data_IF_542244631785
#
_entry.id   IF_542244631785
#
_cell.length_a   1.000
_cell.length_b   1.000
_cell.length_c   1.000
_cell.angle_alpha   90.00
_cell.angle_beta   90.00
_cell.angle_gamma   90.00
#
_symmetry.space_group_name_H-M   'P 1'
#
loop_
_entity.id
_entity.type
_entity.pdbx_description
1 polymer ?
#
# COMPACT_ATOMS: atom_id res chain seq x y z
N UNK A 1 -12.91 14.77 -6.41
CA UNK A 1 -12.98 13.86 -5.71
C UNK A 1 -11.17 13.33 -6.78
N UNK A 2 -10.55 12.77 -5.75
CA UNK A 2 -9.36 11.71 -5.96
C UNK A 2 -9.92 10.49 -6.61
N UNK A 3 -9.42 10.27 -7.79
CA UNK A 3 -9.32 8.97 -8.58
C UNK A 3 -7.94 8.28 -9.72
N UNK A 4 -8.30 7.29 -9.42
CA UNK A 4 -6.64 6.26 -10.32
C UNK A 4 -7.59 5.64 -11.32
N UNK A 5 -7.36 6.55 -12.50
CA UNK A 5 -7.77 5.56 -13.70
C UNK A 5 -6.44 4.83 -14.48
N UNK A 6 -6.67 3.86 -15.11
CA UNK A 6 -5.80 2.54 -15.68
C UNK A 6 -6.94 2.37 -16.95
N UNK A 7 -5.92 2.81 -18.25
CA UNK A 7 -6.49 2.85 -19.40
C UNK A 7 -5.80 2.03 -20.19
N UNK A 8 -6.54 0.72 -20.91
CA UNK A 8 -5.40 -0.40 -21.46
C UNK A 8 -3.62 -0.71 -20.60
N UNK A 9 -3.85 -0.42 -20.22
CA UNK A 9 -2.38 -0.63 -19.49
C UNK A 9 -1.87 -2.27 -19.36
N UNK A 10 -0.38 -2.48 -19.83
CA UNK A 10 0.20 -3.61 -19.96
C UNK A 10 1.69 -3.34 -19.52
N UNK A 11 1.96 -4.57 -18.39
CA UNK A 11 3.08 -5.00 -18.36
C UNK A 11 4.04 -5.50 -18.60
N UNK A 12 5.15 -5.78 -18.97
CA UNK A 12 5.57 -6.69 -19.49
C UNK A 12 7.46 -7.03 -18.73
N UNK A 13 8.04 -8.55 -18.71
CA UNK A 13 9.33 -8.11 -18.56
C UNK A 13 10.06 -9.12 -19.74
N UNK A 14 11.21 -8.22 -20.43
CA UNK A 14 12.08 -9.27 -21.09
C UNK A 14 10.73 -8.98 -22.20
N UNK A 15 10.31 -10.53 -22.77
CA UNK A 15 9.48 -10.94 -23.34
C UNK A 15 7.91 -11.39 -22.79
N UNK A 16 7.74 -11.63 -21.70
CA UNK A 16 6.98 -12.29 -21.05
C UNK A 16 5.78 -10.75 -20.46
N UNK A 17 4.80 -10.93 -20.75
CA UNK A 17 3.24 -10.06 -20.48
C UNK A 17 2.96 -10.76 -18.71
N UNK A 18 3.03 -9.99 -17.83
CA UNK A 18 2.57 -9.87 -16.17
C UNK A 18 1.45 -9.85 -16.81
N UNK A 19 0.72 -8.74 -16.96
CA UNK A 19 -0.63 -8.51 -17.50
C UNK A 19 -0.90 -7.48 -19.04
N UNK A 20 -1.72 -7.51 -19.56
CA UNK A 20 -1.80 -6.75 -21.02
C UNK A 20 -3.76 -6.14 -20.94
N UNK A 21 -3.93 -5.27 -21.48
CA UNK A 21 -5.45 -4.73 -21.53
C UNK A 21 -5.91 -4.40 -20.22
N UNK A 22 -5.46 -3.95 -19.30
CA UNK A 22 -6.00 -3.52 -18.40
C UNK A 22 -6.37 -2.47 -18.07
N UNK A 23 -8.01 -2.14 -18.02
CA UNK A 23 -8.76 -1.00 -17.46
C UNK A 23 -9.29 -1.19 -16.68
N UNK A 24 -9.04 0.19 -15.44
CA UNK A 24 -9.99 0.10 -14.17
C UNK A 24 -9.96 0.91 -13.85
N UNK A 25 -11.12 1.88 -12.66
CA UNK A 25 -10.84 2.86 -11.90
C UNK A 25 -11.07 2.40 -10.65
N UNK A 26 -10.34 3.17 -9.54
CA UNK A 26 -10.62 3.11 -8.12
C UNK A 26 -10.79 4.00 -7.40
N UNK A 27 -11.56 4.62 -7.01
CA UNK A 27 -12.27 5.83 -6.26
C UNK A 27 -12.43 5.81 -4.79
N UNK A 28 -12.32 6.87 -3.82
CA UNK A 28 -12.95 6.31 -2.43
C UNK A 28 -14.27 5.92 -1.94
N UNK A 29 -14.09 5.66 -1.13
CA UNK A 29 -14.99 4.62 -0.19
C UNK A 29 -15.75 3.58 -1.04
N UNK A 30 -14.76 3.21 -2.01
CA UNK A 30 -14.76 1.72 -2.60
C UNK A 30 -13.47 1.28 -2.55
N UNK A 31 -13.01 0.32 -1.52
CA UNK A 31 -11.92 -0.41 -1.47
C UNK A 31 -11.97 -1.24 -2.35
N UNK A 32 -10.80 -1.65 -2.99
CA UNK A 32 -10.80 -3.11 -4.01
C UNK A 32 -9.61 -3.86 -3.69
N UNK A 33 -10.01 -5.35 -4.06
CA UNK A 33 -8.81 -6.40 -3.46
C UNK A 33 -8.63 -6.88 -4.65
N UNK A 34 -7.12 -6.47 -5.02
CA UNK A 34 -6.47 -7.83 -6.63
C UNK A 34 -5.80 -8.83 -6.06
N UNK A 35 -6.56 -9.59 -6.63
CA UNK A 35 -7.03 -11.00 -6.08
C UNK A 35 -6.25 -11.78 -7.57
N UNK A 36 -5.42 -12.98 -7.32
CA UNK A 36 -4.75 -13.62 -7.81
C UNK A 36 -3.89 -14.67 -7.25
N UNK A 37 -3.17 -15.92 -7.55
CA UNK A 37 -1.97 -16.68 -7.04
C UNK A 37 -0.84 -15.83 -7.08
N UNK A 38 0.16 -16.54 -5.65
CA UNK A 38 0.95 -16.24 -5.80
C UNK A 38 2.15 -15.80 -7.55
N UNK A 39 2.77 -14.85 -7.50
CA UNK A 39 3.35 -14.75 -8.86
C UNK A 39 2.51 -14.43 -10.14
N UNK A 40 1.24 -14.35 -9.60
CA UNK A 40 0.04 -14.07 -10.88
C UNK A 40 0.78 -12.26 -11.75
N UNK A 41 1.12 -11.43 -10.30
CA UNK A 41 1.66 -9.77 -10.74
C UNK A 41 1.04 -9.27 -9.90
N UNK A 42 0.27 -9.29 -9.21
CA UNK A 42 -0.25 -8.44 -8.05
C UNK A 42 0.30 -7.39 -7.46
N UNK A 43 2.05 -7.20 -7.06
CA UNK A 43 2.77 -6.79 -6.38
C UNK A 43 3.56 -6.26 -7.90
N UNK A 44 3.22 -6.80 -8.85
CA UNK A 44 3.73 -5.62 -10.09
C UNK A 44 2.59 -4.98 -10.55
N UNK A 45 1.36 -5.23 -10.66
CA UNK A 45 0.25 -3.77 -10.38
C UNK A 45 0.17 -2.76 -9.16
N UNK A 46 0.93 -2.97 -8.41
CA UNK A 46 0.96 -2.29 -7.22
C UNK A 46 2.09 -1.29 -7.61
N UNK A 47 3.36 -1.60 -7.75
CA UNK A 47 4.23 -1.31 -7.94
C UNK A 47 3.85 0.23 -9.23
N UNK A 48 3.24 -0.86 -10.38
CA UNK A 48 2.79 0.24 -11.04
C UNK A 48 2.02 1.27 -10.73
N UNK A 49 0.97 1.08 -10.31
CA UNK A 49 0.12 2.10 -9.48
C UNK A 49 0.93 2.62 -7.79
N UNK A 50 1.93 2.33 -7.79
CA UNK A 50 2.67 3.30 -6.76
C UNK A 50 3.97 4.37 -8.09
N UNK A 51 3.78 4.12 -9.01
CA UNK A 51 4.68 5.01 -10.09
C UNK A 51 6.42 4.06 -9.84
N UNK A 52 6.54 2.96 -9.10
CA UNK A 52 8.03 2.77 -8.61
C UNK A 52 8.74 2.14 -9.63
N UNK A 53 7.55 1.11 -10.74
CA UNK A 53 8.14 0.87 -12.35
C UNK A 53 7.05 1.42 -13.12
N UNK A 54 7.99 1.56 -14.53
CA UNK A 54 7.17 2.19 -15.79
C UNK A 54 6.28 0.67 -16.03
N UNK A 55 5.21 1.19 -16.70
CA UNK A 55 4.52 0.21 -17.53
C UNK A 55 4.97 0.19 -19.13
N UNK A 56 4.01 -0.66 -20.04
CA UNK A 56 4.93 -0.80 -20.96
C UNK A 56 3.65 -0.50 -22.56
N UNK A 57 2.60 -0.47 -22.17
CA UNK A 57 1.29 0.06 -22.47
C UNK A 57 0.68 0.76 -21.26
N UNK A 58 -0.35 1.32 -22.23
CA UNK A 58 -1.34 2.30 -22.46
C UNK A 58 -1.19 3.27 -20.85
N UNK A 59 -2.38 4.29 -20.11
CA UNK A 59 -1.77 5.30 -19.67
C UNK A 59 -2.74 4.69 -17.48
N UNK A 60 -1.79 4.83 -17.08
CA UNK A 60 -2.09 5.29 -15.15
C UNK A 60 -2.66 7.18 -14.89
N UNK A 61 -3.40 7.33 -14.95
CA UNK A 61 -3.43 9.01 -14.45
C UNK A 61 -4.43 9.04 -13.16
N UNK A 62 -3.67 9.86 -12.34
CA UNK A 62 -4.47 10.60 -11.10
C UNK A 62 -4.56 11.29 -11.32
N UNK A 63 -5.79 11.74 -11.22
CA UNK A 63 -6.73 13.06 -11.57
C UNK A 63 -7.30 13.43 -10.07
N UNK A 64 -7.40 14.85 -9.86
CA UNK A 64 -8.47 15.06 -8.79
C UNK A 64 -9.52 16.48 -9.45
N UNK A 65 -10.47 16.61 -9.10
CA UNK A 65 -11.63 17.05 -9.90
C UNK A 65 -11.49 17.53 -11.31
N UNK A 66 -11.41 16.13 -12.18
CA UNK A 66 -11.04 16.57 -13.68
C UNK A 66 -9.49 16.57 -14.22
N UNK A 67 -8.78 17.18 -12.97
CA UNK A 67 -7.32 17.86 -13.36
C UNK A 67 -6.37 16.49 -13.20
N UNK A 68 -5.56 16.33 -13.77
CA UNK A 68 -4.56 15.44 -14.10
C UNK A 68 -3.46 15.60 -13.08
N UNK A 69 -2.95 14.94 -12.33
CA UNK A 69 -1.98 14.89 -11.38
C UNK A 69 -0.56 14.55 -11.98
N UNK A 70 0.40 15.16 -12.29
CA UNK A 70 1.77 14.78 -13.08
C UNK A 70 2.36 13.57 -12.27
N UNK A 71 2.94 12.40 -12.63
CA UNK A 71 3.40 11.04 -12.27
C UNK A 71 4.41 11.65 -11.41
N UNK A 72 4.90 12.38 -11.04
CA UNK A 72 6.52 13.12 -10.16
C UNK A 72 5.96 13.87 -9.03
N UNK A 73 4.66 13.45 -9.02
CA UNK A 73 3.75 13.88 -7.71
C UNK A 73 3.14 13.19 -7.01
N UNK A 74 2.63 12.20 -7.39
CA UNK A 74 1.61 10.59 -7.41
C UNK A 74 2.80 10.15 -5.89
N UNK A 75 3.93 10.51 -5.93
CA UNK A 75 4.54 9.87 -4.61
C UNK A 75 3.94 10.82 -3.84
N UNK A 76 3.80 12.11 -3.28
CA UNK A 76 2.97 12.45 -2.26
C UNK A 76 1.78 11.65 -1.63
N UNK A 77 1.03 11.66 -2.68
CA UNK A 77 -0.62 11.25 -2.81
C UNK A 77 -0.49 9.82 -1.69
N UNK A 78 0.47 9.28 -2.25
CA UNK A 78 -0.02 7.36 -1.96
C UNK A 78 1.09 7.22 -0.77
N UNK A 79 0.55 6.30 0.08
CA UNK A 79 1.41 5.64 1.32
C UNK A 79 1.51 4.07 0.80
N UNK A 80 2.61 3.36 0.65
CA UNK A 80 2.74 1.87 0.25
C UNK A 80 3.04 1.22 1.68
N UNK A 81 2.69 -0.19 2.18
CA UNK A 81 3.29 -0.78 2.54
C UNK A 81 3.40 -2.50 2.11
N UNK A 82 4.43 -2.79 2.05
CA UNK A 82 4.75 -4.48 1.04
C UNK A 82 5.93 -4.87 1.89
N UNK A 83 5.93 -6.65 1.81
CA UNK A 83 6.71 -7.33 2.59
C UNK A 83 8.15 -6.77 2.26
N UNK A 84 8.67 -6.67 0.63
CA UNK A 84 9.54 -6.43 -0.15
C UNK A 84 10.26 -4.48 0.27
N UNK A 85 9.55 -3.90 1.10
CA UNK A 85 9.99 -2.82 1.42
C UNK A 85 10.91 -3.18 2.49
N UNK A 86 11.80 -2.26 2.84
CA UNK A 86 12.87 -2.23 3.77
C UNK A 86 12.77 -1.16 4.68
N UNK A 87 13.36 -1.50 5.84
CA UNK A 87 13.17 -0.03 6.99
C UNK A 87 14.64 0.01 7.06
N UNK A 88 15.16 1.44 7.87
CA UNK A 88 16.83 1.15 7.87
C UNK A 88 16.89 0.39 9.04
N UNK A 89 17.80 -0.47 9.11
CA UNK A 89 18.32 -1.47 10.29
C UNK A 89 18.72 -1.13 11.31
N UNK A 90 19.50 -0.02 10.82
CA UNK A 90 20.29 0.84 11.84
C UNK A 90 19.89 2.05 12.94
N UNK A 91 18.64 2.11 12.47
CA UNK A 91 17.61 3.30 13.33
C UNK A 91 17.33 2.40 14.05
N UNK A 92 17.18 3.53 15.40
CA UNK A 92 15.92 2.81 16.38
C UNK A 92 14.66 2.77 15.59
N UNK A 93 13.54 2.52 16.55
CA UNK A 93 12.01 3.40 16.48
C UNK A 93 11.62 4.58 16.33
N UNK A 94 12.39 4.98 17.20
CA UNK A 94 11.81 6.31 17.37
C UNK A 94 12.55 7.27 16.24
N UNK A 95 13.86 7.39 15.16
CA UNK A 95 14.51 7.52 14.62
C UNK A 95 13.77 7.09 13.12
N UNK A 96 13.63 6.12 13.06
CA UNK A 96 13.11 5.47 12.01
C UNK A 96 11.46 6.61 11.72
N UNK A 97 11.03 6.86 12.67
CA UNK A 97 9.88 7.44 12.60
C UNK A 97 9.74 8.74 12.35
N UNK A 98 10.58 9.43 13.04
CA UNK A 98 11.54 10.79 13.10
C UNK A 98 11.72 10.95 11.45
N UNK A 99 12.85 10.05 10.87
CA UNK A 99 12.89 9.81 9.90
C UNK A 99 11.45 10.18 8.27
N UNK A 100 10.85 9.36 8.58
CA UNK A 100 9.80 9.00 7.55
C UNK A 100 9.26 10.10 7.67
N UNK A 101 9.09 11.06 8.92
CA UNK A 101 7.93 12.43 9.01
C UNK A 101 8.29 13.42 8.48
N UNK A 102 9.93 13.14 7.76
CA UNK A 102 10.28 14.36 7.08
C UNK A 102 9.79 14.55 5.95
N UNK A 103 9.45 13.23 4.65
CA UNK A 103 8.97 13.19 3.77
C UNK A 103 7.13 13.20 4.07
N UNK A 104 7.00 12.50 5.01
CA UNK A 104 5.49 11.71 4.93
C UNK A 104 5.20 12.29 6.19
N UNK A 105 4.53 13.57 6.50
CA UNK A 105 3.92 14.05 7.83
C UNK A 105 2.44 12.90 8.36
N UNK A 106 2.79 12.98 9.61
CA UNK A 106 1.62 12.25 9.61
C UNK A 106 0.40 12.93 9.84
N UNK A 107 -1.30 12.42 9.05
CA UNK A 107 -2.42 13.04 9.18
C UNK A 107 -2.80 13.86 10.81
N UNK A 108 -3.65 14.96 11.00
CA UNK A 108 -4.23 15.24 11.85
C UNK A 108 -2.70 15.78 12.73
N UNK A 109 -1.78 16.15 12.36
CA UNK A 109 -0.48 16.30 13.52
C UNK A 109 0.11 15.31 14.78
N UNK A 110 -0.12 13.98 14.27
CA UNK A 110 -0.08 13.44 15.14
C UNK A 110 1.10 13.04 15.37
N UNK A 111 1.57 13.34 17.24
CA UNK A 111 3.00 12.90 17.31
C UNK A 111 3.34 11.76 16.96
N UNK A 112 4.69 11.65 17.06
CA UNK A 112 5.64 10.22 17.35
C UNK A 112 5.80 9.48 18.60
N UNK A 113 4.76 9.72 19.46
CA UNK A 113 4.91 9.53 20.87
C UNK A 113 3.22 8.58 20.84
N UNK A 114 2.60 9.63 20.40
CA UNK A 114 0.95 8.96 19.44
C UNK A 114 1.05 8.04 18.58
N UNK A 115 1.57 8.17 17.90
CA UNK A 115 1.86 7.23 16.69
C UNK A 115 2.37 5.94 17.28
N UNK A 116 3.59 6.05 18.39
CA UNK A 116 3.97 4.48 18.42
C UNK A 116 3.14 4.02 19.68
N UNK A 117 2.28 4.74 20.47
CA UNK A 117 1.07 4.29 21.02
C UNK A 117 0.22 3.50 20.58
N UNK A 118 -0.40 3.76 19.47
CA UNK A 118 -1.30 3.13 18.53
C UNK A 118 -0.99 2.20 17.99
N UNK A 119 0.49 2.08 17.20
CA UNK A 119 1.25 0.62 17.04
C UNK A 119 1.43 -0.45 17.98
N UNK A 120 1.18 -0.12 19.35
CA UNK A 120 1.48 -0.44 20.44
C UNK A 120 3.19 -1.20 20.30
N UNK A 121 4.15 -0.29 20.19
CA UNK A 121 5.59 -0.49 20.11
C UNK A 121 6.44 0.89 21.27
N UNK A 122 5.49 1.55 21.47
CA UNK A 122 6.05 2.58 22.78
C UNK A 122 7.27 2.17 23.35
N UNK A 123 7.22 0.54 24.43
CA UNK A 123 8.05 0.56 24.72
C UNK A 123 9.49 -0.21 23.69
N UNK A 124 9.54 0.21 23.13
CA UNK A 124 10.62 -0.34 21.94
C UNK A 124 11.36 1.10 21.00
N UNK A 125 10.68 1.91 21.55
CA UNK A 125 11.09 3.53 20.87
C UNK A 125 12.76 3.45 20.78
N UNK A 126 13.41 3.26 21.56
CA UNK A 126 15.33 3.00 21.89
C UNK A 126 15.82 1.87 21.03
N UNK A 127 15.01 0.79 20.60
CA UNK A 127 15.20 -0.09 20.51
C UNK A 127 15.82 -0.42 18.45
N UNK A 128 16.52 -0.55 18.39
CA UNK A 128 17.51 -0.89 16.65
C UNK A 128 16.23 -1.64 15.70
N UNK A 129 15.95 -1.45 14.81
CA UNK A 129 14.58 -1.74 13.62
C UNK A 129 15.71 -3.25 13.42
N UNK A 130 17.25 -3.52 13.45
CA UNK A 130 17.30 -5.06 13.28
C UNK A 130 16.93 -6.20 14.18
N UNK A 131 16.85 -5.64 15.20
CA UNK A 131 16.57 -6.38 16.82
C UNK A 131 15.05 -6.56 16.57
N UNK A 132 14.17 -6.28 16.02
CA UNK A 132 12.57 -6.30 15.77
C UNK A 132 11.97 -8.00 15.26
N UNK A 133 11.20 -8.03 15.69
CA UNK A 133 10.75 -9.36 14.70
C UNK A 133 9.92 -9.21 13.76
N UNK A 134 9.74 -10.21 12.83
CA UNK A 134 9.05 -10.34 11.97
C UNK A 134 7.52 -9.65 11.75
N UNK A 135 6.69 -9.60 12.64
CA UNK A 135 5.30 -8.51 13.13
C UNK A 135 5.96 -7.38 13.61
N UNK A 136 7.22 -7.07 14.38
CA UNK A 136 7.01 -5.37 14.83
C UNK A 136 7.35 -5.25 13.58
N UNK A 137 8.45 -5.72 12.66
CA UNK A 137 8.78 -4.44 11.37
C UNK A 137 7.39 -4.62 10.95
N UNK A 138 6.64 -5.69 10.52
CA UNK A 138 5.79 -5.14 9.47
C UNK A 138 4.12 -4.09 9.96
N UNK A 139 4.43 -4.47 11.67
CA UNK A 139 3.34 -3.57 12.39
C UNK A 139 3.95 -1.89 12.31
N UNK A 140 5.28 -1.80 12.40
CA UNK A 140 6.00 -0.21 11.81
C UNK A 140 5.39 0.07 10.74
N UNK A 141 6.00 -0.94 9.68
CA UNK A 141 5.37 -0.83 7.85
C UNK A 141 3.89 -0.14 7.81
N UNK A 142 3.15 -0.89 8.41
CA UNK A 142 1.45 -0.96 8.21
C UNK A 142 1.27 0.67 8.52
N UNK A 143 1.41 0.82 10.31
CA UNK A 143 1.53 1.73 10.99
C UNK A 143 1.84 3.14 10.34
N UNK A 144 3.14 3.39 9.31
CA UNK A 144 3.54 4.58 8.69
C UNK A 144 2.85 4.57 7.66
N UNK A 145 2.85 3.14 6.98
CA UNK A 145 1.43 4.02 5.41
C UNK A 145 -0.08 4.31 6.12
N UNK A 146 -0.92 3.66 7.25
CA UNK A 146 -1.73 4.45 7.58
C UNK A 146 -1.77 5.45 8.24
N UNK A 147 -1.02 6.29 8.73
CA UNK A 147 -1.10 7.27 9.19
C UNK A 147 -0.35 8.34 8.58
N UNK A 148 0.55 8.24 7.28
CA UNK A 148 0.78 9.45 6.91
C UNK A 148 -0.20 10.22 6.18
N UNK A 149 0.00 11.43 6.01
CA UNK A 149 -1.06 12.31 5.33
C UNK A 149 -1.22 12.62 3.75
N UNK A 150 -1.60 10.97 3.37
CA UNK A 150 -1.90 10.86 2.13
C UNK A 150 -3.59 10.21 1.77
N UNK A 151 -3.47 10.19 0.61
CA UNK A 151 -5.07 10.04 0.00
C UNK A 151 -5.40 8.60 -0.83
N UNK A 152 -3.88 8.48 -0.61
CA UNK A 152 -4.05 6.75 -1.46
C UNK A 152 -3.35 5.96 -1.41
N UNK A 153 -4.07 4.60 0.19
CA UNK A 153 -3.27 3.49 0.62
C UNK A 153 -3.21 2.85 -0.15
N UNK A 154 -1.51 2.34 -0.34
CA UNK A 154 -1.66 0.39 -1.07
C UNK A 154 -1.20 -0.33 0.40
N UNK A 155 -1.91 -1.56 -0.28
CA UNK A 155 -1.58 -2.52 0.51
C UNK A 155 -1.08 -4.07 -0.11
N UNK A 156 -0.09 -4.50 0.32
CA UNK A 156 0.75 -6.09 -0.45
C UNK A 156 0.82 -6.42 0.17
N UNK A 157 0.47 -8.06 0.88
CA UNK A 157 0.38 -8.90 1.71
C UNK A 157 0.11 -8.48 2.81
N UNK A 158 -1.14 -7.58 3.26
CA UNK A 158 -0.54 -6.91 4.95
C UNK A 158 -0.23 -7.67 5.96
N UNK A 159 -1.22 -8.83 6.41
CA UNK A 159 -0.90 -9.22 7.20
C UNK A 159 0.54 -10.41 7.61
N UNK A 160 1.41 -10.25 6.31
CA UNK A 160 1.73 -11.07 6.22
C UNK A 160 2.92 -11.87 7.81
N UNK A 161 3.34 -12.37 8.70
CA UNK A 161 3.83 -12.50 9.90
C UNK A 161 2.86 -11.45 11.12
N UNK A 162 1.84 -11.16 11.01
CA UNK A 162 1.13 -10.72 12.00
C UNK A 162 0.41 -12.14 12.83
N UNK A 163 0.57 -11.84 14.35
CA UNK A 163 -0.16 -12.72 14.70
C UNK A 163 -1.86 -12.60 14.94
N UNK A 164 -2.63 -13.56 15.21
CA UNK A 164 -4.16 -12.52 15.46
C UNK A 164 -3.92 -11.20 16.26
N UNK A 165 -3.86 -10.95 17.03
CA UNK A 165 -3.84 -9.57 17.51
C UNK A 165 -3.47 -8.38 16.68
N UNK A 166 -2.32 -8.34 15.94
CA UNK A 166 -2.06 -7.79 14.63
C UNK A 166 -3.06 -8.10 13.82
N UNK A 167 -3.43 -8.94 13.05
CA UNK A 167 -4.49 -9.16 12.30
C UNK A 167 -5.97 -8.00 12.58
N UNK A 168 -5.89 -8.44 13.80
CA UNK A 168 -7.45 -7.97 14.39
C UNK A 168 -6.90 -5.82 14.34
N UNK A 169 -5.97 -6.20 14.60
CA UNK A 169 -5.30 -3.98 14.65
C UNK A 169 -4.96 -3.82 13.23
N UNK A 170 -4.78 -4.57 12.39
CA UNK A 170 -5.18 -4.20 10.75
C UNK A 170 -6.02 -4.13 10.55
N UNK A 171 -7.28 -4.87 10.80
CA UNK A 171 -8.80 -4.43 10.27
C UNK A 171 -9.04 -3.39 10.88
N UNK A 172 -9.12 -3.04 11.99
CA UNK A 172 -9.25 -1.64 13.03
C UNK A 172 -8.71 -0.73 12.41
N UNK A 173 -7.62 -0.71 11.96
CA UNK A 173 -6.72 0.68 11.18
C UNK A 173 -7.34 0.62 9.66
N UNK A 174 -7.51 -0.23 8.76
CA UNK A 174 -8.06 -0.03 6.81
C UNK A 174 -9.30 0.36 7.68
N UNK A 175 -10.26 0.38 8.56
CA UNK A 175 -11.68 0.77 8.47
C UNK A 175 -11.85 2.43 8.87
N UNK A 176 -11.05 2.62 9.61
CA UNK A 176 -10.70 3.91 9.50
C UNK A 176 -10.25 4.60 8.52
N UNK A 177 -9.18 3.87 7.47
CA UNK A 177 -8.96 4.31 6.57
C UNK A 177 -9.27 4.79 5.32
N UNK A 178 -10.51 3.73 5.12
CA UNK A 178 -11.74 3.69 3.87
C UNK A 178 -12.15 4.79 3.82
N UNK A 179 -12.47 5.58 5.03
CA UNK A 179 -12.82 6.46 4.93
C UNK A 179 -13.00 7.91 4.41
N UNK A 180 -11.10 8.00 4.51
CA UNK A 180 -10.93 9.25 3.65
C UNK A 180 -9.49 8.86 2.94
N UNK A 181 -9.65 7.82 2.66
CA UNK A 181 -8.19 6.94 1.11
C UNK A 181 -9.30 6.36 -0.02
N UNK A 182 -8.28 6.72 -0.87
CA UNK A 182 -8.59 5.06 -1.66
C UNK A 182 -7.66 4.03 -1.03
N UNK A 183 -8.54 2.78 -0.94
CA UNK A 183 -7.61 1.75 -0.30
C UNK A 183 -7.72 0.98 -1.37
N UNK A 184 -6.18 0.02 -1.87
CA UNK A 184 -6.13 -0.94 -2.55
C UNK A 184 -5.16 -1.98 -1.69
N UNK A 185 -5.94 -3.21 -1.58
CA UNK A 185 -4.94 -4.19 -1.19
C UNK A 185 -4.80 -5.50 -2.20
N UNK A 186 -3.44 -5.90 -2.21
CA UNK A 186 -3.29 -6.81 -3.01
C UNK A 186 -3.07 -7.97 -2.24
N UNK A 187 -3.98 -9.06 -2.39
CA UNK A 187 -3.37 -10.52 -1.39
C UNK A 187 -4.15 -11.50 -1.74
N UNK A 188 -3.53 -13.05 -1.99
CA UNK A 188 -4.32 -14.41 -2.01
C UNK A 188 -5.34 -14.50 -0.84
N UNK A 189 -5.27 -13.99 0.58
CA UNK A 189 -5.48 -14.82 1.50
C UNK A 189 -7.20 -13.83 1.70
N UNK A 190 -8.50 -14.06 1.56
CA UNK A 190 -9.69 -13.69 1.71
C UNK A 190 -10.12 -12.89 3.16
N UNK A 191 -9.11 -13.12 4.15
CA UNK A 191 -9.40 -12.70 5.24
C UNK A 191 -8.41 -11.22 5.37
N UNK A 192 -7.59 -10.98 4.09
CA UNK A 192 -6.78 -9.59 4.04
C UNK A 192 -7.69 -8.61 4.02
N UNK A 193 -8.72 -8.73 2.88
CA UNK A 193 -9.18 -7.89 1.99
C UNK A 193 -11.09 -8.13 2.46
N UNK A 194 -11.54 -8.83 3.80
CA UNK A 194 -13.19 -9.04 3.69
C UNK A 194 -13.60 -7.70 3.98
N UNK A 195 -13.47 -6.69 4.18
CA UNK A 195 -14.01 -5.06 3.58
C UNK A 195 -14.00 -4.76 2.29
N UNK A 196 -13.60 -5.51 1.03
CA UNK A 196 -13.47 -4.90 0.24
C UNK A 196 -14.17 -5.76 -0.99
N UNK A 197 -15.93 -5.39 -1.38
CA UNK A 197 -16.83 -5.48 -2.06
C UNK A 197 -16.50 -5.90 -3.41
N UNK A 198 -15.29 -4.78 -3.95
CA UNK A 198 -14.91 -4.93 -5.54
C UNK A 198 -13.27 -6.14 -5.26
N UNK A 199 -13.46 -7.07 -6.50
CA UNK A 199 -12.28 -7.26 -6.73
C UNK A 199 -12.11 -7.11 -8.21
N UNK A 200 -10.93 -6.95 -8.45
CA UNK A 200 -9.75 -7.09 -9.48
C UNK A 200 -8.93 -8.23 -9.39
N UNK A 201 -9.44 -9.38 -10.36
CA UNK A 201 -8.63 -10.74 -10.92
C UNK A 201 -7.87 -10.66 -11.78
N UNK A 202 -6.52 -10.26 -11.20
CA UNK A 202 -5.37 -10.12 -11.96
C UNK A 202 -4.85 -11.32 -13.17
N UNK A 203 -5.45 -12.48 -13.32
CA UNK A 203 -5.69 -13.64 -13.69
C UNK A 203 -6.31 -13.15 -15.38
N UNK A 204 -7.50 -11.88 -15.13
CA UNK A 204 -8.57 -11.59 -16.21
C UNK A 204 -7.61 -11.02 -17.21
N UNK A 205 -6.31 -10.44 -17.08
CA UNK A 205 -5.76 -9.70 -18.00
C UNK A 205 -4.23 -10.69 -18.16
N UNK A 206 -4.32 -11.45 -18.18
CA UNK A 206 -2.98 -12.44 -18.56
C UNK A 206 -3.22 -12.96 -19.93
N UNK A 207 -2.16 -13.02 -20.72
CA UNK A 207 -2.30 -13.08 -22.33
C UNK A 207 -2.30 -14.42 -22.31
N UNK A 208 -3.36 -15.35 -22.78
CA UNK A 208 -3.60 -16.83 -22.87
C UNK A 208 -2.98 -17.22 -24.05
N UNK A 209 -1.92 -18.24 -23.64
CA UNK A 209 -1.09 -18.78 -24.41
C UNK A 209 -1.52 -19.66 -25.46
#
# INVERSE_FOLDING_TARGET
>A
MLKISLENIGKKFKNEWIFRNLSFEFSRNEPIAIIGPNGSGKSTLMQALAGAIPINEGKITYSNQEKTIPDENWHELLSFSAPYLELIEEFTLAESVNFHVKFKPFQNGLSTSDFLQIIELEKHKDKPVKNFSSGMRQKLKLGLAFYSQTEVLLLDEPTSNLDQKGFDWYISQVEKAIKNKIVIVSSNEPKEYIFCEKHLNILDFKIKA
#
